data_IF_592645847886
#
_entry.id   IF_592645847886
#
_cell.length_a   1.000
_cell.length_b   1.000
_cell.length_c   1.000
_cell.angle_alpha   90.00
_cell.angle_beta   90.00
_cell.angle_gamma   90.00
#
_symmetry.space_group_name_H-M   'P 1'
#
loop_
_entity.id
_entity.type
_entity.pdbx_description
1 polymer ?
#
# COMPACT_ATOMS: atom_id res chain seq x y z
N UNK A 1 3.44 -13.58 -30.89
CA UNK A 1 3.13 -12.46 -30.18
C UNK A 1 3.68 -11.22 -30.19
N UNK A 2 2.46 -10.21 -30.37
CA UNK A 2 2.56 -8.74 -30.42
C UNK A 2 3.19 -8.29 -29.47
N UNK A 3 3.84 -6.87 -29.09
CA UNK A 3 4.72 -6.61 -27.99
C UNK A 3 3.72 -6.23 -27.00
N UNK A 4 2.50 -5.94 -26.70
CA UNK A 4 1.80 -6.35 -25.72
C UNK A 4 1.71 -7.80 -24.75
N UNK A 5 1.54 -8.47 -25.89
CA UNK A 5 1.76 -10.21 -25.61
C UNK A 5 2.78 -10.65 -24.47
N UNK A 6 3.69 -9.85 -25.54
CA UNK A 6 4.99 -10.11 -25.45
C UNK A 6 5.58 -9.17 -23.62
N UNK A 7 4.60 -8.41 -23.07
CA UNK A 7 5.17 -7.72 -21.77
C UNK A 7 4.38 -9.09 -21.17
N UNK A 8 3.16 -9.38 -21.35
CA UNK A 8 2.44 -9.70 -20.59
C UNK A 8 3.05 -11.22 -19.99
N UNK A 9 3.67 -11.63 -21.10
CA UNK A 9 4.41 -13.11 -21.09
C UNK A 9 5.53 -13.37 -20.36
N UNK A 10 6.41 -12.03 -20.47
CA UNK A 10 7.72 -11.70 -19.67
C UNK A 10 7.20 -11.64 -17.93
N UNK A 11 6.11 -11.27 -17.78
CA UNK A 11 5.52 -10.83 -16.64
C UNK A 11 5.09 -12.67 -16.10
N UNK A 12 3.96 -13.06 -16.48
CA UNK A 12 3.49 -14.42 -16.49
C UNK A 12 4.72 -15.56 -15.93
N UNK A 13 5.66 -15.57 -16.97
CA UNK A 13 7.02 -16.45 -17.32
C UNK A 13 7.94 -15.81 -15.43
N UNK A 14 7.83 -15.23 -15.15
CA UNK A 14 8.35 -14.91 -13.86
C UNK A 14 7.27 -14.86 -12.64
N UNK A 15 6.06 -15.61 -12.83
CA UNK A 15 5.40 -15.94 -11.74
C UNK A 15 5.01 -14.60 -11.24
N UNK A 16 4.57 -13.41 -11.83
CA UNK A 16 3.89 -12.06 -11.38
C UNK A 16 2.09 -13.09 -11.60
N UNK A 17 1.58 -12.72 -10.72
CA UNK A 17 0.10 -12.95 -10.48
C UNK A 17 -0.89 -11.70 -10.54
N UNK A 18 -0.23 -10.64 -9.78
CA UNK A 18 -1.21 -9.34 -9.59
C UNK A 18 -0.22 -8.20 -10.29
N UNK A 19 -0.65 -7.36 -11.04
CA UNK A 19 -0.38 -5.71 -11.00
C UNK A 19 -1.30 -4.77 -10.74
N UNK A 20 -0.66 -3.91 -9.81
CA UNK A 20 -1.54 -2.65 -9.62
C UNK A 20 -1.18 -1.62 -10.75
N UNK A 21 -2.46 -0.67 -11.40
CA UNK A 21 -2.56 -0.39 -12.07
C UNK A 21 -3.62 1.19 -12.16
N UNK A 22 -2.74 1.99 -12.74
CA UNK A 22 -3.81 3.31 -12.60
C UNK A 22 -3.36 3.70 -13.67
N UNK A 23 -4.89 3.85 -14.25
CA UNK A 23 -5.34 4.17 -15.91
C UNK A 23 -4.61 5.33 -16.62
N UNK A 24 -4.00 4.89 -17.98
CA UNK A 24 -3.04 5.81 -18.89
C UNK A 24 -3.97 5.34 -20.06
N UNK A 25 -4.12 6.48 -20.56
CA UNK A 25 -4.74 6.11 -22.18
C UNK A 25 -3.48 5.49 -23.32
N UNK A 26 -2.43 5.78 -22.80
CA UNK A 26 -1.35 5.10 -23.85
C UNK A 26 -0.75 3.80 -23.43
N UNK A 27 -1.59 3.00 -22.08
CA UNK A 27 -1.16 1.72 -21.86
C UNK A 27 -2.42 0.95 -22.45
N UNK A 28 -3.63 1.35 -23.25
CA UNK A 28 -4.67 0.86 -23.36
C UNK A 28 -4.44 -0.25 -24.30
N UNK A 29 -3.64 -0.53 -25.03
CA UNK A 29 -3.39 -1.40 -26.25
C UNK A 29 -2.33 -2.55 -25.26
N UNK A 30 -1.56 -2.30 -24.27
CA UNK A 30 -1.46 -3.08 -23.27
C UNK A 30 -2.26 -3.89 -22.48
N UNK A 31 -2.93 -3.31 -22.14
CA UNK A 31 -4.12 -3.50 -21.02
C UNK A 31 -5.77 -4.43 -21.79
N UNK A 32 -5.35 -4.18 -23.13
CA UNK A 32 -6.70 -5.24 -23.83
C UNK A 32 -6.18 -6.45 -24.37
N UNK A 33 -4.53 -6.73 -24.49
CA UNK A 33 -4.35 -7.89 -24.40
C UNK A 33 -3.77 -8.80 -22.78
N UNK A 34 -4.84 -8.26 -22.05
CA UNK A 34 -4.46 -8.74 -20.48
C UNK A 34 -4.79 -10.28 -20.54
N UNK A 35 -3.76 -10.98 -20.05
CA UNK A 35 -4.42 -12.66 -19.73
C UNK A 35 -5.57 -12.71 -18.85
N UNK A 36 -6.08 -13.42 -18.65
CA UNK A 36 -7.37 -14.13 -18.09
C UNK A 36 -6.41 -14.20 -16.49
N UNK A 37 -5.12 -15.15 -16.62
CA UNK A 37 -4.41 -15.22 -15.29
C UNK A 37 -3.95 -14.54 -14.26
N UNK A 38 -4.19 -13.21 -15.03
CA UNK A 38 -3.22 -11.77 -14.59
C UNK A 38 -4.65 -11.24 -13.81
N UNK A 39 -4.47 -10.73 -12.39
CA UNK A 39 -5.08 -9.78 -11.35
C UNK A 39 -4.54 -8.46 -11.97
N UNK A 40 -5.18 -7.56 -12.03
CA UNK A 40 -5.32 -6.31 -12.03
C UNK A 40 -5.70 -5.12 -11.58
N UNK A 41 -5.59 -5.01 -10.18
CA UNK A 41 -5.82 -3.93 -9.16
C UNK A 41 -5.91 -2.44 -9.62
N UNK A 42 -7.02 -1.88 -9.83
CA UNK A 42 -6.94 -0.61 -10.43
C UNK A 42 -6.94 0.14 -8.66
N UNK A 43 -5.71 1.50 -8.78
CA UNK A 43 -5.31 1.80 -7.49
C UNK A 43 -5.59 3.00 -7.40
N UNK A 44 -5.86 3.85 -6.20
CA UNK A 44 -6.55 5.73 -6.13
C UNK A 44 -5.46 6.70 -6.25
N UNK A 45 -4.06 6.00 -5.91
CA UNK A 45 -2.76 6.83 -6.30
C UNK A 45 -1.42 5.58 -6.25
N UNK A 46 -0.68 6.15 -7.13
CA UNK A 46 0.61 5.95 -7.37
C UNK A 46 1.36 4.75 -6.01
N UNK A 47 1.63 5.46 -4.80
CA UNK A 47 1.94 5.16 -3.83
C UNK A 47 0.74 4.09 -3.11
N UNK A 48 -0.42 4.17 -3.49
CA UNK A 48 -1.21 3.45 -2.52
C UNK A 48 -0.78 1.70 -3.05
N UNK A 49 -0.72 1.86 -4.53
CA UNK A 49 0.01 0.63 -5.72
C UNK A 49 1.19 0.35 -5.15
N UNK A 50 1.85 1.18 -4.99
CA UNK A 50 3.40 0.42 -4.49
C UNK A 50 3.53 -0.06 -2.82
N UNK A 51 2.61 0.14 -1.75
CA UNK A 51 2.20 -0.21 -0.53
C UNK A 51 1.79 -1.83 -0.85
N UNK A 52 0.49 -2.03 -1.82
CA UNK A 52 -0.17 -2.99 -2.23
C UNK A 52 0.94 -4.27 -2.81
N UNK A 53 1.88 -3.53 -3.47
CA UNK A 53 2.60 -4.36 -3.95
C UNK A 53 4.00 -4.73 -2.90
N UNK A 54 4.36 -3.97 -1.95
CA UNK A 54 5.24 -4.41 -1.07
C UNK A 54 4.46 -5.42 0.18
N UNK A 55 3.36 -5.08 0.11
CA UNK A 55 2.79 -6.16 1.28
C UNK A 55 2.27 -7.55 0.65
N UNK A 56 2.50 -7.65 -0.36
CA UNK A 56 1.79 -8.62 -1.52
C UNK A 56 3.42 -9.49 -1.22
N UNK A 57 4.47 -9.05 -1.65
CA UNK A 57 5.54 -9.21 -1.55
C UNK A 57 6.43 -10.05 -0.15
N UNK A 58 5.75 -9.30 1.14
CA UNK A 58 5.81 -9.73 2.48
C UNK A 58 5.09 -11.19 2.38
N UNK A 59 3.79 -11.67 1.87
CA UNK A 59 3.38 -12.73 1.74
C UNK A 59 4.27 -13.72 0.66
N UNK A 60 4.98 -13.35 0.22
CA UNK A 60 5.93 -14.16 -0.59
C UNK A 60 5.47 -14.06 -2.18
N UNK A 61 4.51 -12.96 -2.70
CA UNK A 61 3.87 -12.97 -3.99
C UNK A 61 5.02 -12.05 -4.84
N UNK A 62 4.96 -12.31 -6.15
CA UNK A 62 5.34 -11.44 -6.98
C UNK A 62 4.66 -10.59 -7.52
N UNK A 63 4.40 -9.38 -8.00
CA UNK A 63 4.16 -8.24 -8.58
C UNK A 63 4.26 -7.44 -9.54
N UNK A 64 3.88 -6.68 -10.06
CA UNK A 64 4.29 -5.77 -10.92
C UNK A 64 3.37 -4.18 -10.76
N UNK A 65 4.21 -3.26 -11.15
CA UNK A 65 2.89 -1.98 -11.18
C UNK A 65 3.32 -1.28 -12.48
N UNK A 66 1.87 -1.03 -12.95
CA UNK A 66 1.95 -0.09 -14.37
C UNK A 66 0.67 0.84 -13.46
N UNK A 67 1.82 2.33 -14.35
CA UNK A 67 1.47 3.98 -13.75
C UNK A 67 1.97 4.56 -15.25
N UNK A 68 1.33 5.61 -15.27
CA UNK A 68 1.98 7.11 -16.17
C UNK A 68 3.11 7.20 -15.63
N UNK A 69 4.23 7.98 -16.33
CA UNK A 69 5.68 8.74 -15.86
C UNK A 69 5.27 9.96 -14.90
N UNK A 70 4.17 10.56 -14.87
CA UNK A 70 3.50 11.86 -14.09
C UNK A 70 3.35 11.00 -12.63
N UNK A 71 3.10 9.75 -12.17
CA UNK A 71 2.93 9.41 -11.35
C UNK A 71 4.00 8.84 -10.47
N UNK A 72 5.43 9.03 -11.19
CA UNK A 72 6.84 8.79 -10.38
C UNK A 72 7.04 9.50 -9.37
N UNK A 73 6.58 11.10 -9.73
CA UNK A 73 6.77 12.10 -8.54
C UNK A 73 6.07 11.54 -7.24
N UNK A 74 4.87 10.91 -7.19
CA UNK A 74 4.22 10.25 -6.61
C UNK A 74 4.41 9.41 -5.11
N UNK A 75 5.52 9.00 -5.81
CA UNK A 75 5.72 7.54 -4.97
C UNK A 75 7.26 7.48 -4.68
N UNK A 76 8.17 8.76 -5.14
CA UNK A 76 9.66 8.97 -4.53
C UNK A 76 9.71 8.27 -3.00
N UNK A 77 9.38 8.90 -2.21
CA UNK A 77 9.17 8.77 -0.94
C UNK A 77 9.01 7.39 -0.44
N UNK A 78 8.21 6.57 -0.50
CA UNK A 78 7.26 5.44 -0.30
C UNK A 78 8.20 4.39 -0.90
N UNK A 79 8.99 4.40 -2.16
CA UNK A 79 9.71 3.78 -2.88
C UNK A 79 11.46 3.73 -1.91
N UNK A 80 11.39 5.01 -1.42
CA UNK A 80 12.64 4.53 -0.62
C UNK A 80 12.45 4.49 0.72
N UNK A 81 11.55 4.17 1.12
CA UNK A 81 11.35 4.55 2.92
C UNK A 81 10.65 2.48 2.87
N UNK A 82 10.03 2.20 1.97
CA UNK A 82 9.60 0.88 1.49
C UNK A 82 10.60 -0.23 0.77
N UNK A 83 10.09 -0.13 -0.48
CA UNK A 83 11.08 -1.10 -1.81
C UNK A 83 12.75 -0.77 -1.55
N UNK A 84 13.19 0.30 -1.54
CA UNK A 84 14.70 -0.18 -1.67
C UNK A 84 15.35 -0.09 -0.14
N UNK A 85 14.21 0.53 0.70
CA UNK A 85 14.79 0.07 2.24
C UNK A 85 14.85 -1.31 2.76
N UNK A 86 13.92 -2.20 2.66
CA UNK A 86 13.59 -4.17 2.68
C UNK A 86 14.19 -4.26 1.81
N UNK A 87 14.94 -4.00 0.31
CA UNK A 87 14.94 -4.56 -0.34
C UNK A 87 14.08 -5.40 -1.17
N UNK A 88 12.71 -4.86 -1.29
CA UNK A 88 11.67 -5.36 -2.19
C UNK A 88 11.71 -5.46 -3.63
N UNK A 89 11.95 -6.25 -4.28
CA UNK A 89 12.02 -6.18 -5.57
C UNK A 89 10.59 -6.11 -6.63
N UNK A 90 10.73 -5.32 -7.57
CA UNK A 90 9.81 -4.64 -8.36
C UNK A 90 9.75 -4.48 -9.40
N UNK A 91 9.16 -4.52 -10.63
CA UNK A 91 9.36 -3.94 -11.90
C UNK A 91 8.38 -3.64 -12.11
N UNK A 92 8.45 -1.85 -12.33
CA UNK A 92 7.55 -0.85 -12.75
C UNK A 92 7.63 -0.44 -14.20
N UNK A 93 5.94 -0.89 -14.93
CA UNK A 93 5.89 -0.42 -16.56
C UNK A 93 5.59 0.71 -16.50
N UNK A 94 5.86 2.03 -16.64
CA UNK A 94 5.82 2.95 -16.60
C UNK A 94 5.31 3.94 -18.64
N UNK A 95 4.20 3.97 -18.74
CA UNK A 95 3.88 4.43 -20.00
C UNK A 95 4.52 6.30 -19.63
N UNK A 96 5.40 6.41 -21.02
CA UNK A 96 6.53 7.41 -21.18
C UNK A 96 5.42 8.60 -21.90
N UNK A 97 4.85 8.96 -21.12
CA UNK A 97 4.08 10.54 -21.82
C UNK A 97 4.69 11.55 -22.09
N UNK A 98 4.62 12.60 -23.24
CA UNK A 98 6.09 13.85 -23.40
C UNK A 98 7.26 13.47 -24.17
N UNK A 99 7.24 11.94 -24.45
CA UNK A 99 8.72 11.78 -25.32
C UNK A 99 8.03 11.71 -26.78
N UNK A 100 7.10 11.31 -26.87
CA UNK A 100 7.12 10.57 -28.65
C UNK A 100 5.42 10.72 -28.70
N UNK A 101 5.20 11.76 -29.90
CA UNK A 101 4.01 12.55 -30.12
C UNK A 101 2.95 12.79 -29.46
N UNK A 102 3.49 13.63 -28.70
CA UNK A 102 2.45 13.97 -27.54
C UNK A 102 2.44 15.51 -27.29
N UNK A 103 0.77 15.68 -27.38
CA UNK A 103 0.28 17.25 -27.64
C UNK A 103 0.11 18.01 -26.36
N UNK A 104 0.30 17.21 -25.48
CA UNK A 104 -0.01 17.81 -24.07
C UNK A 104 1.18 18.70 -23.41
N UNK A 105 1.36 20.13 -23.59
CA UNK A 105 2.48 20.42 -23.12
C UNK A 105 3.08 20.51 -21.47
N UNK A 106 1.77 19.88 -20.72
CA UNK A 106 1.94 19.80 -19.23
C UNK A 106 2.82 18.06 -19.22
N UNK A 107 2.47 17.26 -20.08
CA UNK A 107 2.89 16.17 -20.46
C UNK A 107 4.59 15.72 -20.60
N UNK A 108 5.10 17.27 -21.82
CA UNK A 108 6.09 17.52 -22.80
C UNK A 108 7.02 17.94 -21.26
N UNK A 109 6.71 18.81 -21.09
CA UNK A 109 7.43 19.24 -19.77
C UNK A 109 7.88 18.35 -18.55
N UNK A 110 7.06 17.77 -17.99
CA UNK A 110 7.59 16.22 -17.55
C UNK A 110 8.11 15.35 -17.89
N UNK A 111 7.75 15.10 -19.29
CA UNK A 111 8.14 13.51 -19.82
C UNK A 111 9.95 13.98 -20.05
N UNK A 112 10.26 15.44 -20.20
CA UNK A 112 11.52 15.27 -20.53
C UNK A 112 12.82 15.61 -19.39
N UNK A 113 11.43 15.40 -18.26
CA UNK A 113 12.74 15.52 -17.32
C UNK A 113 12.58 13.90 -16.47
N UNK A 114 11.90 12.93 -17.01
CA UNK A 114 11.70 11.71 -15.96
C UNK A 114 13.14 10.68 -16.08
N UNK A 115 13.92 10.83 -16.90
CA UNK A 115 15.38 10.08 -16.94
C UNK A 115 16.33 10.83 -15.97
N UNK A 116 16.13 12.36 -15.90
CA UNK A 116 16.70 12.58 -14.49
C UNK A 116 16.35 12.62 -13.40
N UNK A 117 15.10 12.72 -13.41
CA UNK A 117 14.20 11.81 -12.22
C UNK A 117 15.00 10.52 -11.68
N UNK A 118 14.78 9.93 -12.25
CA UNK A 118 15.25 7.81 -12.04
C UNK A 118 16.78 8.15 -11.98
N UNK A 119 17.81 8.95 -12.08
CA UNK A 119 19.00 8.98 -12.20
C UNK A 119 19.06 9.68 -10.98
N UNK A 120 18.49 10.63 -10.33
CA UNK A 120 18.61 11.31 -9.50
C UNK A 120 18.13 10.73 -7.69
N UNK A 121 17.70 10.11 -7.77
CA UNK A 121 16.74 8.53 -7.00
C UNK A 121 17.32 7.49 -7.41
N UNK A 122 18.26 7.35 -8.17
CA UNK A 122 18.98 6.14 -8.12
C UNK A 122 18.21 4.56 -8.59
N UNK A 123 17.72 4.88 -9.57
CA UNK A 123 16.35 3.65 -9.74
C UNK A 123 16.66 3.30 -11.17
N UNK A 124 17.19 2.12 -11.65
CA UNK A 124 17.51 1.64 -12.98
C UNK A 124 16.20 1.72 -13.45
N UNK A 125 16.67 2.09 -14.71
CA UNK A 125 15.45 1.93 -15.97
C UNK A 125 15.81 1.08 -17.11
N UNK A 126 14.88 1.13 -17.97
CA UNK A 126 15.03 0.60 -19.46
C UNK A 126 14.00 1.16 -20.61
N UNK A 127 14.78 1.64 -21.43
CA UNK A 127 13.28 2.37 -22.28
C UNK A 127 13.32 1.03 -23.32
N UNK A 128 11.49 0.82 -23.35
CA UNK A 128 11.07 0.20 -24.33
C UNK A 128 10.44 1.03 -25.08
N UNK A 129 11.08 0.77 -26.73
CA UNK A 129 10.81 2.00 -27.48
C UNK A 129 9.92 0.99 -28.73
N UNK A 130 11.01 0.34 -29.20
CA UNK A 130 10.72 -1.08 -30.41
C UNK A 130 10.83 -2.44 -29.78
N UNK A 131 10.44 -3.48 -31.10
CA UNK A 131 10.34 -4.89 -31.12
C UNK A 131 11.63 -5.18 -29.86
N UNK A 132 12.57 -4.81 -30.37
CA UNK A 132 13.50 -5.04 -30.19
C UNK A 132 14.27 -4.99 -28.78
N UNK A 133 13.77 -3.86 -28.05
CA UNK A 133 14.18 -3.56 -26.90
C UNK A 133 13.42 -5.14 -25.89
N UNK A 134 12.25 -5.38 -26.26
CA UNK A 134 11.79 -6.33 -25.60
C UNK A 134 12.21 -7.52 -25.65
N UNK A 135 13.45 -8.15 -26.31
CA UNK A 135 13.91 -9.05 -26.57
C UNK A 135 14.46 -9.97 -24.95
N UNK A 136 15.32 -9.52 -24.40
CA UNK A 136 15.89 -9.80 -23.11
C UNK A 136 14.55 -9.29 -21.72
N UNK A 137 13.53 -8.81 -22.23
CA UNK A 137 12.49 -8.42 -21.04
C UNK A 137 12.15 -8.99 -20.10
N UNK A 138 12.31 -11.08 -20.39
CA UNK A 138 11.74 -11.45 -19.50
C UNK A 138 12.75 -12.10 -18.03
N UNK A 139 14.34 -11.52 -18.95
CA UNK A 139 15.31 -11.70 -17.47
C UNK A 139 15.98 -10.28 -16.98
N UNK A 140 15.20 -9.54 -17.82
CA UNK A 140 15.23 -8.21 -16.91
C UNK A 140 14.05 -7.87 -16.08
N UNK A 141 12.84 -8.78 -15.82
CA UNK A 141 11.94 -8.86 -14.91
C UNK A 141 12.21 -9.51 -13.71
N UNK A 142 12.72 -10.92 -14.20
CA UNK A 142 13.54 -12.06 -13.42
C UNK A 142 14.50 -11.26 -12.34
N UNK A 143 15.38 -10.53 -12.82
CA UNK A 143 16.38 -9.84 -12.46
C UNK A 143 15.74 -8.91 -11.38
N UNK A 144 14.78 -8.12 -11.57
CA UNK A 144 14.22 -7.24 -10.05
C UNK A 144 14.22 -7.81 -9.11
N UNK A 145 13.16 -9.07 -9.13
CA UNK A 145 13.28 -10.55 -7.89
C UNK A 145 14.16 -11.29 -7.57
N UNK A 146 15.07 -11.20 -8.27
CA UNK A 146 15.74 -12.09 -7.74
C UNK A 146 17.28 -11.39 -7.12
N UNK A 147 17.00 -9.97 -7.80
CA UNK A 147 18.40 -9.10 -7.06
C UNK A 147 17.76 -8.03 -5.80
N UNK A 148 16.35 -8.68 -5.76
CA UNK A 148 15.59 -7.50 -5.07
C UNK A 148 15.79 -6.30 -5.40
N UNK A 149 15.37 -6.02 -6.76
CA UNK A 149 15.71 -4.57 -6.98
C UNK A 149 14.65 -3.67 -7.89
N UNK A 150 14.37 -2.09 -7.31
CA UNK A 150 13.36 -1.95 -8.72
C UNK A 150 13.65 -1.45 -9.84
N UNK A 151 13.40 -1.69 -10.80
CA UNK A 151 13.74 -1.22 -11.90
C UNK A 151 12.38 -1.14 -12.67
N UNK A 152 12.69 0.37 -13.20
CA UNK A 152 11.69 0.90 -14.34
C UNK A 152 11.80 0.97 -15.82
N UNK A 153 10.81 0.09 -16.32
CA UNK A 153 10.48 0.66 -17.48
C UNK A 153 10.12 1.35 -18.47
N UNK A 154 10.20 2.31 -18.83
CA UNK A 154 9.79 3.24 -19.72
C UNK A 154 9.20 2.91 -21.37
N UNK A 155 8.14 2.74 -21.18
CA UNK A 155 7.63 2.76 -22.53
C UNK A 155 6.62 3.41 -23.22
N UNK A 156 7.76 3.96 -24.32
CA UNK A 156 7.25 4.79 -25.30
C UNK A 156 6.17 4.18 -26.00
N UNK A 157 5.08 5.15 -26.52
CA UNK A 157 3.92 4.56 -26.98
C UNK A 157 3.80 3.97 -28.77
N UNK A 158 5.41 4.20 -28.88
CA UNK A 158 6.05 3.43 -30.63
C UNK A 158 5.53 1.51 -30.13
N UNK A 159 6.24 1.64 -29.15
CA UNK A 159 6.41 0.03 -28.63
C UNK A 159 4.69 -0.62 -29.33
N UNK A 160 3.74 0.33 -29.12
CA UNK A 160 2.36 -0.51 -29.86
C UNK A 160 1.82 0.46 -30.61
N UNK A 161 2.05 0.96 -31.42
CA UNK A 161 1.31 2.16 -32.63
C UNK A 161 0.78 1.11 -33.58
N UNK A 162 1.03 -0.56 -33.49
CA UNK A 162 0.37 -1.14 -34.80
C UNK A 162 -0.76 -1.85 -34.09
N UNK A 163 -1.08 -1.57 -32.74
CA UNK A 163 -2.11 -2.82 -31.94
C UNK A 163 -2.63 -1.10 -31.29
N UNK A 164 -4.40 -0.84 -32.29
CA UNK A 164 -4.90 0.13 -31.48
C UNK A 164 -6.10 -0.81 -31.05
N UNK A 165 -6.23 -0.69 -30.21
CA UNK A 165 -7.81 -1.25 -29.76
C UNK A 165 -9.13 -0.48 -29.55
N UNK A 166 -10.21 -1.13 -30.09
CA UNK A 166 -11.30 -0.46 -29.81
C UNK A 166 -11.80 -0.38 -28.47
N UNK A 167 -11.86 0.90 -27.49
CA UNK A 167 -12.07 0.95 -26.42
C UNK A 167 -13.94 0.92 -26.10
N UNK A 168 -14.65 0.54 -26.63
CA UNK A 168 -15.69 1.64 -26.55
C UNK A 168 -16.48 1.17 -25.15
N UNK A 169 -15.90 -0.04 -24.27
CA UNK A 169 -16.73 -0.74 -23.55
C UNK A 169 -16.42 -0.45 -21.95
N UNK A 170 -16.02 0.24 -21.68
CA UNK A 170 -16.10 0.76 -20.00
C UNK A 170 -17.45 1.49 -19.58
N UNK A 171 -18.34 1.05 -19.20
CA UNK A 171 -19.39 1.83 -18.90
C UNK A 171 -19.77 0.30 -17.40
N UNK A 172 -19.58 0.98 -16.19
CA UNK A 172 -20.49 0.13 -15.27
C UNK A 172 -21.15 0.98 -14.68
N UNK A 173 -22.17 0.18 -14.37
CA UNK A 173 -23.52 0.22 -13.34
C UNK A 173 -23.29 1.74 -12.21
N UNK A 174 -23.72 2.64 -12.00
CA UNK A 174 -23.44 3.05 -10.22
C UNK A 174 -24.37 2.66 -9.44
N UNK A 175 -23.37 1.91 -8.42
CA UNK A 175 -24.14 1.66 -7.17
C UNK A 175 -24.66 2.34 -6.93
N UNK A 176 -26.01 2.50 -6.04
CA UNK A 176 -26.47 3.47 -4.99
C UNK A 176 -25.74 3.50 -3.40
N UNK A 177 -25.37 4.49 -3.13
CA UNK A 177 -23.93 4.34 -2.01
C UNK A 177 -25.00 3.60 -0.73
N UNK A 178 -24.80 2.70 0.09
CA UNK A 178 -25.78 2.97 1.12
C UNK A 178 -24.82 4.13 2.13
N UNK A 179 -26.15 4.88 2.43
CA UNK A 179 -25.61 5.51 3.55
C UNK A 179 -25.78 5.38 5.26
N UNK A 180 -25.20 4.94 6.04
CA UNK A 180 -25.46 4.63 7.86
C UNK A 180 -24.78 5.93 8.66
N UNK A 181 -25.78 6.35 9.48
CA UNK A 181 -25.58 7.27 10.06
C UNK A 181 -24.70 6.96 11.59
N UNK A 182 -23.14 7.46 11.69
CA UNK A 182 -22.40 7.32 12.30
C UNK A 182 -22.27 8.96 13.62
N UNK A 183 -22.72 8.60 14.67
CA UNK A 183 -22.50 9.53 15.22
C UNK A 183 -21.24 9.96 16.20
N UNK A 184 -21.20 11.22 16.22
CA UNK A 184 -19.83 11.86 16.78
C UNK A 184 -19.46 10.71 18.15
N UNK A 185 -18.25 10.70 18.03
CA UNK A 185 -17.83 10.34 19.60
C UNK A 185 -18.12 11.25 20.80
N UNK A 186 -18.58 11.11 21.60
CA UNK A 186 -18.82 11.75 23.70
C UNK A 186 -18.08 10.93 24.31
N UNK A 187 -16.49 10.31 24.37
CA UNK A 187 -16.29 9.76 25.29
C UNK A 187 -15.22 10.19 25.75
N UNK A 188 -14.90 10.08 27.09
CA UNK A 188 -13.27 10.36 27.47
C UNK A 188 -12.43 9.31 27.67
N UNK A 189 -11.23 9.30 26.94
CA UNK A 189 -10.12 8.89 26.88
C UNK A 189 -9.42 8.44 28.10
N UNK A 190 -9.36 7.21 28.25
CA UNK A 190 -8.57 7.14 29.99
C UNK A 190 -6.75 6.31 29.69
N UNK A 191 -6.80 6.23 28.60
CA UNK A 191 -5.44 5.04 28.37
C UNK A 191 -4.44 5.82 27.04
N UNK A 192 -3.24 6.09 27.20
CA UNK A 192 -2.70 7.09 26.41
C UNK A 192 -2.11 5.29 25.26
N UNK A 193 -1.31 6.18 24.27
CA UNK A 193 -1.16 5.01 22.93
C UNK A 193 -0.62 3.15 23.72
N UNK A 194 0.28 3.57 23.97
CA UNK A 194 1.46 2.26 24.48
C UNK A 194 0.58 1.68 25.86
N UNK A 195 -0.51 2.02 26.69
CA UNK A 195 -1.50 1.43 27.39
C UNK A 195 -2.25 0.93 26.53
N UNK A 196 -2.95 1.27 25.35
CA UNK A 196 -4.03 1.00 24.47
C UNK A 196 -3.33 -0.22 23.01
N UNK A 197 -1.86 -0.28 22.99
CA UNK A 197 -1.07 -1.31 22.49
C UNK A 197 -0.95 -2.36 23.43
N UNK A 198 -0.71 -2.09 24.99
CA UNK A 198 -0.98 -2.80 25.81
C UNK A 198 -2.05 -4.09 26.45
N UNK A 199 -2.84 -3.20 26.07
CA UNK A 199 -4.37 -4.04 26.00
C UNK A 199 -4.60 -4.38 24.39
N UNK A 200 -4.16 -4.68 23.34
CA UNK A 200 -4.87 -5.17 22.11
C UNK A 200 -3.81 -6.46 22.01
N UNK A 201 -2.23 -5.99 22.12
CA UNK A 201 -2.05 -7.25 21.95
C UNK A 201 -1.73 -8.89 22.02
N UNK A 202 -2.26 -8.59 23.60
CA UNK A 202 -2.47 -10.05 24.05
C UNK A 202 -3.84 -10.35 23.69
N UNK A 203 -4.86 -9.90 22.99
CA UNK A 203 -6.28 -10.52 22.22
C UNK A 203 -6.08 -11.01 20.98
N UNK A 204 -4.52 -10.38 20.46
CA UNK A 204 -4.21 -11.18 19.35
C UNK A 204 -3.55 -12.26 19.06
N UNK A 205 -3.89 -13.50 18.71
CA UNK A 205 -3.68 -14.98 18.40
C UNK A 205 -2.22 -14.89 17.97
N UNK A 206 -1.49 -15.70 18.42
CA UNK A 206 0.46 -16.14 17.94
C UNK A 206 0.11 -16.21 16.39
N UNK A 207 -0.63 -16.97 16.18
CA UNK A 207 -0.71 -17.20 14.39
C UNK A 207 -0.71 -16.12 13.59
N UNK A 208 -1.75 -14.75 14.11
CA UNK A 208 -2.24 -13.88 12.90
C UNK A 208 -0.76 -12.62 13.09
N UNK A 209 -1.21 -12.10 12.73
CA UNK A 209 0.34 -10.60 12.10
C UNK A 209 -0.22 -9.46 12.54
N UNK A 210 0.34 -8.86 13.30
CA UNK A 210 0.62 -7.18 13.39
C UNK A 210 1.40 -6.84 12.40
N UNK A 211 0.92 -5.46 11.56
CA UNK A 211 1.77 -4.63 11.07
C UNK A 211 1.59 -2.85 11.88
N UNK A 212 2.51 -2.55 12.28
CA UNK A 212 2.74 -1.64 12.83
C UNK A 212 3.01 0.19 12.18
N UNK A 213 2.63 0.75 12.10
CA UNK A 213 2.94 2.08 11.40
C UNK A 213 4.35 2.70 12.09
N UNK A 214 4.91 3.50 11.39
CA UNK A 214 6.03 4.01 11.64
C UNK A 214 5.57 5.01 12.78
N UNK A 215 7.22 4.93 13.78
CA UNK A 215 7.61 5.35 14.82
C UNK A 215 7.23 5.23 16.07
N UNK A 216 6.49 5.91 17.01
CA UNK A 216 5.86 5.20 17.97
C UNK A 216 5.05 4.00 18.27
N UNK A 217 4.06 4.00 17.31
CA UNK A 217 3.94 3.03 17.62
C UNK A 217 4.15 1.18 16.98
N UNK A 218 5.51 1.50 16.12
CA UNK A 218 6.27 -0.04 15.94
C UNK A 218 7.20 -0.10 17.13
N UNK A 219 8.10 1.57 18.00
CA UNK A 219 8.44 1.09 19.19
C UNK A 219 8.03 0.42 20.09
N UNK A 220 6.53 1.09 20.21
CA UNK A 220 6.21 0.71 21.65
C UNK A 220 5.02 -0.77 21.41
N UNK A 221 4.66 -1.46 19.91
CA UNK A 221 4.46 -2.82 19.54
C UNK A 221 6.16 -3.44 20.20
N UNK A 222 7.00 -3.22 19.58
CA UNK A 222 7.82 -4.06 19.90
C UNK A 222 8.28 -4.36 21.71
N UNK A 223 8.25 -3.17 22.19
CA UNK A 223 8.65 -3.30 23.42
C UNK A 223 7.36 -4.12 24.69
N UNK A 224 6.33 -3.87 24.09
CA UNK A 224 4.96 -4.72 24.37
C UNK A 224 5.12 -5.79 24.53
N UNK A 225 5.45 -6.40 23.09
CA UNK A 225 4.98 -7.99 22.83
C UNK A 225 6.03 -8.12 21.45
N UNK A 226 7.14 -8.30 21.45
CA UNK A 226 7.78 -9.01 20.27
C UNK A 226 7.61 -9.99 19.96
N UNK A 227 7.11 -10.42 18.42
CA UNK A 227 6.79 -11.73 17.80
C UNK A 227 7.39 -11.55 16.56
N UNK A 228 7.47 -12.67 15.76
CA UNK A 228 8.28 -12.95 14.50
C UNK A 228 7.30 -12.41 13.47
N UNK A 229 5.96 -12.93 13.80
CA UNK A 229 4.79 -12.25 12.92
C UNK A 229 4.08 -10.82 12.77
N UNK A 230 5.13 -10.12 13.70
CA UNK A 230 5.06 -8.38 13.53
C UNK A 230 6.18 -7.75 12.83
N UNK A 231 5.27 -7.07 12.06
CA UNK A 231 5.97 -6.50 10.98
C UNK A 231 6.06 -5.00 11.24
N UNK A 232 7.37 -4.53 11.96
CA UNK A 232 7.35 -3.14 12.18
C UNK A 232 7.88 -1.72 10.74
N UNK A 233 6.87 -1.05 10.21
CA UNK A 233 7.29 -0.17 9.45
C UNK A 233 8.33 1.08 10.06
N UNK A 234 9.47 1.17 9.52
CA UNK A 234 10.56 2.00 9.77
C UNK A 234 10.11 3.26 8.61
N UNK A 235 9.38 3.29 7.89
CA UNK A 235 9.26 4.59 7.00
C UNK A 235 7.72 4.15 6.15
N UNK A 236 7.77 5.24 5.26
CA UNK A 236 6.32 5.56 4.71
C UNK A 236 4.90 5.71 5.46
N UNK A 237 4.75 6.81 6.10
CA UNK A 237 3.65 7.04 7.04
C UNK A 237 2.59 7.38 5.25
N UNK A 238 1.65 6.77 6.21
CA UNK A 238 0.08 6.59 5.57
C UNK A 238 -0.02 5.45 4.79
N UNK A 239 0.99 4.72 4.88
CA UNK A 239 1.19 3.34 3.93
C UNK A 239 0.62 2.13 4.78
N UNK A 240 0.60 1.88 5.79
CA UNK A 240 0.52 0.64 6.66
C UNK A 240 -0.36 -0.10 6.09
N UNK A 241 -2.10 0.40 5.76
CA UNK A 241 -2.91 -0.26 5.60
C UNK A 241 -2.89 -0.76 4.09
N UNK A 242 -2.36 -0.38 2.88
CA UNK A 242 -2.14 -1.18 2.01
C UNK A 242 -1.26 -2.08 2.08
N UNK A 243 -0.32 -1.79 2.69
CA UNK A 243 0.81 -2.94 3.17
C UNK A 243 0.39 -4.38 3.66
N UNK A 244 -0.55 -3.79 4.67
CA UNK A 244 -1.85 -4.73 5.51
C UNK A 244 -2.64 -5.37 4.41
N UNK A 245 -3.30 -4.37 3.23
CA UNK A 245 -4.20 -5.08 2.41
C UNK A 245 -3.68 -5.97 1.33
N UNK A 246 -2.48 -5.78 1.29
CA UNK A 246 -1.59 -6.71 0.02
C UNK A 246 -1.44 -8.16 0.81
N UNK A 247 -0.55 -7.87 2.48
CA UNK A 247 -0.27 -9.08 2.76
C UNK A 247 -1.59 -9.80 3.01
N UNK A 248 -2.43 -9.34 3.53
CA UNK A 248 -4.28 -10.02 3.75
C UNK A 248 -4.28 -11.17 2.91
N UNK A 249 -4.46 -10.37 1.96
CA UNK A 249 -4.71 -10.73 0.64
C UNK A 249 -3.63 -12.14 -0.12
N UNK A 250 -2.43 -11.51 0.29
CA UNK A 250 -1.96 -13.00 -0.18
C UNK A 250 -1.58 -14.36 1.28
N UNK A 251 -1.58 -14.33 2.39
CA UNK A 251 -2.19 -15.10 3.31
C UNK A 251 -3.53 -15.13 3.83
N UNK A 252 -4.20 -15.73 3.23
CA UNK A 252 -6.13 -15.72 3.19
C UNK A 252 -6.14 -16.60 4.99
N UNK A 253 -5.09 -17.58 5.55
CA UNK A 253 -5.27 -18.28 6.53
C UNK A 253 -4.69 -17.68 7.84
N UNK A 254 -4.46 -16.10 7.55
CA UNK A 254 -4.19 -15.71 8.50
C UNK A 254 -4.65 -14.48 8.51
N UNK A 255 -5.28 -14.61 9.75
CA UNK A 255 -5.54 -12.59 10.31
C UNK A 255 -4.55 -11.48 10.50
N UNK A 256 -4.77 -10.28 9.84
CA UNK A 256 -3.76 -9.41 9.60
C UNK A 256 -3.81 -8.14 10.58
N UNK A 257 -3.57 -7.69 11.61
CA UNK A 257 -3.88 -6.54 12.09
C UNK A 257 -2.87 -5.04 12.31
N UNK A 258 -3.61 -4.15 11.90
CA UNK A 258 -2.97 -2.84 11.54
C UNK A 258 -3.27 -1.79 12.33
N UNK A 259 -2.15 -1.74 12.74
CA UNK A 259 -2.24 -0.41 14.26
C UNK A 259 -1.72 0.95 13.54
N UNK A 260 -2.45 1.52 13.71
CA UNK A 260 -2.52 3.10 12.69
C UNK A 260 -2.61 4.21 14.12
N UNK A 261 -2.63 5.31 13.02
CA UNK A 261 -3.34 6.42 14.04
C UNK A 261 -3.84 7.27 13.46
N UNK A 262 -4.46 8.23 13.89
CA UNK A 262 -5.50 9.11 13.14
C UNK A 262 -4.85 10.51 12.53
N UNK A 263 -3.44 10.57 12.66
CA UNK A 263 -2.21 11.28 11.81
C UNK A 263 -2.20 10.85 10.41
N UNK A 264 -1.87 9.74 10.71
CA UNK A 264 -1.48 8.49 9.48
C UNK A 264 -3.03 8.44 8.55
N UNK A 265 -4.18 8.27 8.87
CA UNK A 265 -5.18 8.44 8.32
C UNK A 265 -5.54 9.52 7.65
N UNK A 266 -5.12 10.78 8.51
CA UNK A 266 -5.37 11.57 8.01
C UNK A 266 -4.18 12.32 6.72
N UNK A 267 -3.19 12.07 6.85
CA UNK A 267 -2.20 12.21 6.13
C UNK A 267 -2.39 11.67 4.79
N UNK A 268 -2.54 10.20 4.64
CA UNK A 268 -3.46 9.60 3.16
C UNK A 268 -4.74 8.87 3.92
N UNK A 269 -6.03 9.43 3.42
CA UNK A 269 -7.04 9.09 3.18
C UNK A 269 -7.41 8.17 2.53
N UNK A 270 -6.59 8.26 1.05
CA UNK A 270 -6.85 6.59 0.08
C UNK A 270 -6.95 5.45 0.78
N UNK A 271 -6.29 5.01 2.21
CA UNK A 271 -5.88 4.44 2.52
C UNK A 271 -7.25 3.39 3.10
N UNK A 272 -8.09 4.27 3.22
CA UNK A 272 -9.43 4.19 3.98
C UNK A 272 -10.27 3.61 2.34
N UNK A 273 -10.17 4.24 1.56
CA UNK A 273 -10.68 3.90 -0.06
C UNK A 273 -10.17 2.56 -0.28
N UNK A 274 -9.03 2.53 -0.22
CA UNK A 274 -8.33 1.03 -0.98
C UNK A 274 -9.30 -0.19 -0.08
N UNK A 275 -8.97 0.27 1.44
CA UNK A 275 -9.74 -0.78 2.20
C UNK A 275 -10.76 -1.33 2.32
N UNK A 276 -11.93 0.13 1.75
CA UNK A 276 -13.38 -0.41 1.46
C UNK A 276 -13.55 -0.90 0.11
N UNK A 277 -12.50 -0.36 -1.19
CA UNK A 277 -12.48 -1.13 -2.32
C UNK A 277 -12.00 -2.88 -2.23
N UNK A 278 -10.66 -3.26 -1.66
CA UNK A 278 -10.85 -4.55 -1.67
C UNK A 278 -11.30 -5.40 -0.79
N UNK A 279 -11.70 -4.85 0.41
CA UNK A 279 -12.46 -5.55 1.28
C UNK A 279 -12.03 -6.70 1.80
N UNK A 280 -10.64 -7.24 2.03
CA UNK A 280 -10.36 -8.35 2.55
C UNK A 280 -10.71 -8.75 3.93
N UNK A 281 -11.47 -10.15 3.76
CA UNK A 281 -12.07 -10.43 5.28
C UNK A 281 -11.02 -10.63 6.59
N UNK A 282 -10.17 -10.95 6.01
CA UNK A 282 -8.85 -11.35 7.07
C UNK A 282 -8.47 -10.33 7.78
N UNK A 283 -8.67 -9.10 7.88
CA UNK A 283 -7.55 -8.02 8.17
C UNK A 283 -8.97 -7.04 8.87
N UNK A 284 -8.48 -6.57 9.91
CA UNK A 284 -8.36 -5.64 10.94
C UNK A 284 -7.73 -4.32 10.70
N UNK A 285 -8.23 -3.03 10.62
CA UNK A 285 -7.48 -1.97 11.15
C UNK A 285 -7.49 -1.57 11.92
N UNK A 286 -6.75 -0.77 13.00
CA UNK A 286 -7.19 -0.63 14.43
C UNK A 286 -6.40 1.06 14.44
N UNK A 287 -7.26 1.83 14.37
CA UNK A 287 -7.12 3.55 14.48
C UNK A 287 -7.06 3.96 15.93
N UNK A 288 -5.52 4.15 16.39
CA UNK A 288 -5.12 4.44 17.49
C UNK A 288 -5.69 6.02 17.87
N UNK A 289 -6.83 6.76 18.06
CA UNK A 289 -6.92 7.97 17.81
C UNK A 289 -6.98 8.99 18.96
N UNK A 290 -5.54 9.60 18.87
CA UNK A 290 -5.52 11.01 20.52
C UNK A 290 -5.51 12.10 20.02
N UNK A 291 -6.36 12.44 18.84
CA UNK A 291 -6.21 14.01 18.24
C UNK A 291 -5.12 14.70 17.86
N UNK A 292 -3.67 13.90 18.27
CA UNK A 292 -2.86 14.76 17.86
C UNK A 292 -1.50 14.25 17.49
N UNK A 293 -0.66 14.94 16.81
CA UNK A 293 0.92 14.28 16.64
C UNK A 293 1.53 14.01 17.42
N UNK A 294 1.71 12.95 18.15
CA UNK A 294 2.50 12.55 19.29
C UNK A 294 3.95 12.21 18.95
N UNK A 295 4.33 12.43 17.93
CA UNK A 295 5.79 11.92 17.54
C UNK A 295 6.73 13.57 17.17
N UNK A 296 5.65 14.49 17.21
CA UNK A 296 6.74 15.69 16.35
C UNK A 296 6.45 16.88 17.64
N UNK A 297 5.60 16.46 18.60
CA UNK A 297 5.05 17.18 19.74
C UNK A 297 3.57 17.63 19.84
N UNK A 298 3.06 16.86 19.87
CA UNK A 298 1.65 16.60 20.13
C UNK A 298 0.59 17.93 19.20
N UNK A 299 1.33 18.52 18.25
CA UNK A 299 0.22 19.30 17.22
C UNK A 299 -1.17 18.44 17.04
N UNK A 300 -2.24 19.18 17.59
CA UNK A 300 -3.85 18.75 17.01
C UNK A 300 -3.78 18.11 15.84
N UNK A 301 -4.44 17.16 15.16
CA UNK A 301 -4.56 16.23 14.01
C UNK A 301 -6.07 17.14 13.67
N UNK A 302 -6.88 16.81 12.66
CA UNK A 302 -8.13 16.89 12.44
C UNK A 302 -9.14 16.30 13.14
N UNK A 303 -8.78 15.10 13.95
CA UNK A 303 -9.55 14.77 14.66
C UNK A 303 -10.18 15.31 15.92
N UNK A 304 -8.93 15.97 16.34
CA UNK A 304 -9.51 17.11 17.28
C UNK A 304 -9.68 18.36 17.22
N UNK A 305 -10.63 18.52 15.96
CA UNK A 305 -10.89 19.68 15.30
C UNK A 305 -12.49 19.21 14.59
N UNK A 306 -13.35 17.61 15.17
CA UNK A 306 -14.29 17.00 14.99
C UNK A 306 -14.34 16.71 13.60
N UNK A 307 -13.40 16.25 13.28
CA UNK A 307 -13.41 15.35 11.84
C UNK A 307 -14.02 14.08 12.34
N UNK A 308 -14.71 13.21 12.29
CA UNK A 308 -15.19 12.04 12.12
C UNK A 308 -14.85 11.28 11.14
N UNK A 309 -13.67 9.93 11.73
CA UNK A 309 -12.89 9.41 10.95
C UNK A 309 -13.78 8.06 10.80
N UNK A 310 -14.48 7.46 11.63
CA UNK A 310 -15.44 6.07 11.56
C UNK A 310 -16.62 6.79 10.75
N UNK A 311 -16.90 8.21 10.56
CA UNK A 311 -18.19 8.72 9.93
C UNK A 311 -17.53 8.62 8.23
N UNK A 312 -16.19 8.98 7.93
CA UNK A 312 -15.33 9.43 6.18
C UNK A 312 -15.28 7.72 6.20
N UNK A 313 -15.04 6.85 6.74
CA UNK A 313 -14.90 5.02 6.82
C UNK A 313 -16.10 4.91 6.45
N UNK A 314 -17.17 4.63 7.23
CA UNK A 314 -18.17 4.25 6.74
C UNK A 314 -18.84 5.03 5.47
N UNK A 315 -18.86 6.20 5.39
CA UNK A 315 -19.14 6.70 3.66
C UNK A 315 -18.14 6.59 2.57
N UNK A 316 -16.94 6.03 2.50
CA UNK A 316 -16.56 5.31 1.99
C UNK A 316 -16.83 3.56 2.09
N UNK A 317 -17.15 3.37 2.43
CA UNK A 317 -17.79 1.93 2.30
C UNK A 317 -17.47 0.56 3.33
N UNK A 318 -16.85 1.20 4.36
CA UNK A 318 -16.58 0.59 5.61
C UNK A 318 -17.63 0.41 6.70
N UNK A 319 -18.31 -0.56 6.57
CA UNK A 319 -19.31 -0.57 7.46
C UNK A 319 -19.12 -1.93 8.39
N UNK A 320 -18.30 -2.60 8.74
CA UNK A 320 -17.33 -3.66 9.65
C UNK A 320 -16.73 -2.70 10.47
N UNK A 321 -17.68 -1.75 11.48
CA UNK A 321 -16.88 -1.19 12.88
C UNK A 321 -17.09 -0.87 13.53
N UNK A 322 -16.23 -0.52 14.66
CA UNK A 322 -16.57 0.00 15.97
C UNK A 322 -16.06 1.00 16.72
N UNK A 323 -16.79 2.17 17.31
CA UNK A 323 -15.38 3.60 17.40
C UNK A 323 -16.09 3.21 19.19
N UNK A 324 -15.14 3.39 19.70
CA UNK A 324 -15.02 2.88 21.56
C UNK A 324 -13.18 3.77 22.09
N UNK A 325 -13.80 4.21 23.59
CA UNK A 325 -12.60 4.26 24.00
C UNK A 325 -12.40 2.97 25.20
N UNK A 326 -13.40 2.13 25.40
CA UNK A 326 -13.77 1.11 25.98
C UNK A 326 -12.92 -0.23 26.23
N UNK A 327 -11.89 -0.40 27.10
CA UNK A 327 -11.00 -1.63 26.82
C UNK A 327 -11.97 -3.14 26.31
N UNK A 328 -13.12 -3.50 27.05
CA UNK A 328 -13.79 -4.26 26.93
C UNK A 328 -14.52 -4.17 25.07
N UNK A 329 -15.41 -3.29 24.77
CA UNK A 329 -15.35 -3.01 23.75
C UNK A 329 -14.75 -3.20 22.86
N UNK A 330 -13.41 -2.50 22.86
CA UNK A 330 -12.03 -2.56 21.92
C UNK A 330 -11.72 -4.11 21.15
N UNK A 331 -11.65 -4.99 22.66
CA UNK A 331 -11.53 -6.27 22.83
C UNK A 331 -12.67 -7.56 22.23
N UNK A 332 -13.25 -6.69 22.36
CA UNK A 332 -15.06 -7.79 21.47
C UNK A 332 -14.91 -7.22 20.11
N UNK A 333 -14.24 -5.82 19.81
CA UNK A 333 -14.46 -5.99 18.74
C UNK A 333 -13.18 -6.56 17.62
N UNK A 334 -12.00 -6.73 18.16
CA UNK A 334 -11.01 -7.38 18.15
C UNK A 334 -11.31 -8.63 17.55
N UNK A 335 -11.99 -9.76 18.30
CA UNK A 335 -12.98 -10.81 18.57
C UNK A 335 -13.65 -11.05 17.46
N UNK A 336 -14.82 -9.88 17.38
CA UNK A 336 -15.20 -9.90 16.37
C UNK A 336 -15.05 -9.51 15.36
N UNK A 337 -13.77 -9.62 14.65
CA UNK A 337 -12.77 -8.86 13.82
C UNK A 337 -13.42 -8.10 12.70
N UNK A 338 -13.80 -6.74 13.12
CA UNK A 338 -14.13 -5.91 12.86
C UNK A 338 -13.17 -5.23 11.92
N UNK A 339 -13.60 -5.02 10.65
CA UNK A 339 -12.83 -4.08 9.55
C UNK A 339 -11.85 -3.62 10.26
N UNK A 340 -12.81 -1.81 10.90
CA UNK A 340 -12.15 -1.07 11.47
C UNK A 340 -12.34 -0.78 13.11
N UNK A 341 -11.57 -0.38 13.31
CA UNK A 341 -11.90 0.10 15.09
C UNK A 341 -11.30 0.56 15.19
N UNK A 342 -11.71 2.10 15.44
CA UNK A 342 -11.67 3.46 15.87
C UNK A 342 -11.68 3.47 17.38
N UNK A 343 -10.43 3.59 18.25
CA UNK A 343 -10.00 3.45 19.07
C UNK A 343 -9.37 4.35 20.02
N UNK A 344 -10.05 5.55 20.80
CA UNK A 344 -10.33 6.51 21.42
C UNK A 344 -8.83 6.70 22.44
N UNK A 345 -8.10 7.28 22.58
CA UNK A 345 -6.97 7.40 23.40
C UNK A 345 -6.43 8.71 23.77
N UNK A 346 -5.83 8.73 24.86
CA UNK A 346 -5.26 10.10 25.36
C UNK A 346 -4.26 10.54 24.72
N UNK A 347 -3.73 11.83 24.01
CA UNK A 347 -2.38 12.17 24.03
C UNK A 347 -1.55 12.22 24.79
N UNK A 348 -0.10 12.02 24.20
CA UNK A 348 1.14 11.85 24.79
C UNK A 348 1.88 10.62 24.96
N UNK A 349 3.05 11.15 24.88
CA UNK A 349 3.72 9.59 25.06
C UNK A 349 4.31 8.83 26.24
N UNK A 350 4.17 8.01 26.41
CA UNK A 350 5.16 6.93 27.59
C UNK A 350 6.71 7.39 27.34
N UNK A 351 7.30 7.02 28.50
CA UNK A 351 8.71 6.36 28.31
C UNK A 351 8.92 5.26 28.23
N UNK A 352 8.66 4.69 26.25
CA UNK A 352 8.78 3.47 26.21
C UNK A 352 10.59 3.00 26.39
N UNK A 353 10.57 1.64 25.98
CA UNK A 353 12.10 0.74 26.30
C UNK A 353 12.41 1.27 25.07
N UNK A 354 13.92 1.61 24.35
CA UNK A 354 14.99 1.99 23.51
C UNK A 354 14.00 1.67 22.15
N UNK A 355 14.88 1.99 21.25
CA UNK A 355 14.65 1.98 19.33
C UNK A 355 14.96 0.49 19.28
N UNK A 356 13.87 0.34 17.95
CA UNK A 356 13.88 -1.22 17.66
C UNK A 356 15.43 -1.87 17.52
N UNK A 357 15.61 -2.66 18.07
CA UNK A 357 17.56 -3.12 17.42
C UNK A 357 17.51 -3.66 16.43
N UNK A 358 16.54 -3.97 15.02
CA UNK A 358 16.62 -4.53 14.22
C UNK A 358 16.90 -3.86 13.10
N UNK A 359 17.50 -3.66 11.98
CA UNK A 359 17.77 -3.39 10.90
C UNK A 359 16.42 -4.13 10.06
N UNK A 360 15.77 -2.96 8.65
CA UNK A 360 15.23 -3.33 7.83
C UNK A 360 15.08 -4.51 7.39
N UNK A 361 15.79 -5.17 7.12
CA UNK A 361 16.14 -6.18 6.52
C UNK A 361 15.92 -7.66 7.10
N UNK A 362 16.64 -7.07 8.60
CA UNK A 362 16.48 -8.10 9.17
C UNK A 362 14.42 -8.28 10.04
N UNK A 363 14.25 -7.33 9.99
CA UNK A 363 12.65 -6.99 10.31
C UNK A 363 11.85 -8.12 9.12
N UNK A 364 12.44 -7.37 7.86
CA UNK A 364 11.55 -8.29 6.88
C UNK A 364 11.97 -10.24 6.92
N UNK A 365 13.25 -10.13 7.09
CA UNK A 365 13.38 -11.85 6.68
C UNK A 365 12.94 -12.55 8.01
N UNK A 366 13.21 -12.42 9.53
CA UNK A 366 12.29 -12.71 10.28
C UNK A 366 11.00 -12.70 10.08
N UNK A 367 10.23 -11.97 9.90
CA UNK A 367 8.95 -11.60 9.26
C UNK A 367 8.35 -12.83 8.44
N UNK A 368 9.12 -12.75 7.13
CA UNK A 368 8.55 -13.30 5.86
C UNK A 368 8.87 -14.83 6.37
N UNK A 369 9.86 -15.43 7.25
CA UNK A 369 10.30 -16.47 7.67
C UNK A 369 8.94 -17.29 8.66
N UNK A 370 8.88 -16.69 9.87
CA UNK A 370 7.54 -16.76 10.51
C UNK A 370 6.29 -16.76 9.63
N UNK A 371 5.95 -16.15 8.63
CA UNK A 371 4.21 -16.40 8.05
C UNK A 371 4.58 -17.82 7.13
N UNK A 372 5.84 -17.90 6.56
CA UNK A 372 5.96 -19.21 5.77
C UNK A 372 5.92 -20.67 6.40
N UNK A 373 6.07 -20.40 7.21
CA UNK A 373 5.69 -21.72 8.38
C UNK A 373 3.81 -22.18 8.83
#
# INVERSE_FOLDING_TARGET
MNNSERIWAALETNQVDTVTYLPCNKMNALMSHKPATMDVWDITKESAGLGLCFGRSLGGKRTAMMIQNTGLGNLVTELYTMQKLYQAGLPIFVSWRGYYKEPIEAQIIFGGKVEDLLNAIDVEYQILAKAEDLDNLNAEVAACFEENKVKVFLMSPEVWEQNNPDYHQFGHPRIEPVTVDVPAYQGTPSVNRYQAIGQIMPTIDDRDIVISQIGFPSKEVYNTMDRDTNFYMLGALGSAVEVGIGLALSVPDRHVYIIDGDGSMFFNPNQLIDLAAMQPENLTLICLDNGSWGSTGNQPTLSSQGFNLSGIANSMGIKSQAMTDDKEAMQQALRDKKQFVHYFIEAGNDKVGGEIPLTALAIKQRFMDAIAS
#
